data_IF_405642963105
#
_entry.id   IF_405642963105
#
_cell.length_a   1.000
_cell.length_b   1.000
_cell.length_c   1.000
_cell.angle_alpha   90.00
_cell.angle_beta   90.00
_cell.angle_gamma   90.00
#
_symmetry.space_group_name_H-M   'P 1'
#
loop_
_entity.id
_entity.type
_entity.pdbx_description
1 polymer ?
#
# COMPACT_ATOMS: atom_id res chain seq x y z
N UNK A 1 -6.25 -22.58 20.22
CA UNK A 1 -6.06 -22.99 19.10
C UNK A 1 -5.28 -22.59 18.33
N UNK A 2 -4.46 -23.08 17.58
CA UNK A 2 -3.27 -23.07 16.16
C UNK A 2 -3.88 -22.49 15.10
N UNK A 3 -3.45 -20.75 15.44
CA UNK A 3 -3.64 -19.34 14.54
C UNK A 3 -2.99 -20.79 12.64
N UNK A 4 -3.46 -20.77 11.67
CA UNK A 4 -3.10 -20.56 9.99
C UNK A 4 -1.94 -19.89 10.14
N UNK A 5 -0.48 -19.76 10.20
CA UNK A 5 0.14 -18.43 9.38
C UNK A 5 0.32 -18.14 8.54
N UNK A 6 -0.76 -18.33 7.96
CA UNK A 6 -1.19 -18.12 6.38
C UNK A 6 -2.80 -17.31 5.70
N UNK A 7 -2.57 -16.41 6.90
CA UNK A 7 -3.90 -15.39 7.30
C UNK A 7 -3.47 -14.65 8.23
N UNK A 8 -2.56 -13.44 8.85
CA UNK A 8 -2.21 -12.50 9.26
C UNK A 8 -2.32 -10.83 9.07
N UNK A 9 -2.77 -10.45 7.68
CA UNK A 9 -3.12 -8.75 7.26
C UNK A 9 -4.38 -8.72 6.38
N UNK A 10 -4.93 -7.56 7.45
CA UNK A 10 -6.31 -6.80 6.38
C UNK A 10 -7.18 -6.16 7.14
N UNK A 11 -6.28 -5.09 7.90
CA UNK A 11 -7.18 -3.85 8.70
C UNK A 11 -6.29 -3.27 9.56
N UNK A 12 -5.15 -2.26 9.22
CA UNK A 12 -4.20 -1.62 9.05
C UNK A 12 -3.90 -0.65 9.38
N UNK A 13 -5.15 0.28 9.86
CA UNK A 13 -5.39 1.29 8.95
C UNK A 13 -6.60 2.22 10.27
N UNK A 14 -6.81 3.44 10.60
CA UNK A 14 -5.60 4.39 10.79
C UNK A 14 -5.54 5.62 11.85
N UNK A 15 -5.22 5.84 12.89
CA UNK A 15 -5.39 6.74 14.21
C UNK A 15 -4.06 7.27 14.07
N UNK A 16 -3.78 8.40 13.54
CA UNK A 16 -2.94 9.60 13.87
C UNK A 16 -3.49 11.15 13.30
N UNK A 17 -4.68 11.22 14.18
CA UNK A 17 -4.92 13.60 13.58
C UNK A 17 -5.04 14.35 15.00
N UNK A 18 -4.01 14.16 15.84
CA UNK A 18 -3.81 15.54 17.03
C UNK A 18 -2.58 15.84 17.09
N UNK A 19 -2.44 16.90 16.68
CA UNK A 19 -0.90 17.66 17.16
C UNK A 19 -0.94 19.42 16.74
N UNK A 20 -1.76 20.06 16.78
CA UNK A 20 -2.11 21.39 16.26
C UNK A 20 -2.79 22.18 16.90
N UNK A 21 -3.22 22.45 18.31
CA UNK A 21 -3.95 22.43 18.84
C UNK A 21 -3.35 23.04 20.77
N UNK A 22 -2.68 23.98 20.43
CA UNK A 22 -3.02 24.80 21.73
C UNK A 22 -1.79 26.27 21.51
N UNK A 23 -2.59 27.08 21.49
CA UNK A 23 -2.18 28.26 22.10
C UNK A 23 -3.04 29.46 21.68
N UNK A 24 -3.67 30.38 22.46
CA UNK A 24 -4.41 31.13 22.08
C UNK A 24 -4.68 32.35 23.22
N UNK A 25 -4.66 34.30 22.22
CA UNK A 25 -4.73 35.02 23.49
C UNK A 25 -3.56 35.67 23.92
N UNK A 26 -3.37 36.92 24.31
CA UNK A 26 -3.67 37.99 23.07
C UNK A 26 -2.76 38.85 23.07
N UNK A 27 -2.85 40.65 23.12
CA UNK A 27 -2.22 41.51 22.58
C UNK A 27 -1.41 42.71 23.38
N UNK A 28 -0.33 43.34 22.96
CA UNK A 28 0.25 44.58 22.78
C UNK A 28 0.42 45.15 21.51
N UNK A 29 0.01 46.17 20.55
CA UNK A 29 -0.13 47.94 20.80
C UNK A 29 1.25 48.78 20.77
N UNK A 30 0.94 49.69 19.88
CA UNK A 30 2.23 50.52 18.95
C UNK A 30 2.22 51.55 20.03
N UNK A 31 3.24 52.15 19.26
CA UNK A 31 3.68 53.42 19.15
C UNK A 31 4.83 54.08 17.87
N UNK A 32 4.76 54.89 17.74
CA UNK A 32 6.10 56.00 17.22
C UNK A 32 6.93 56.81 18.57
N UNK A 33 7.77 57.10 17.85
CA UNK A 33 8.31 58.66 17.57
C UNK A 33 10.08 59.14 17.98
N UNK A 34 10.15 59.75 16.64
CA UNK A 34 11.54 60.53 16.26
C UNK A 34 12.87 60.18 17.25
N UNK A 35 13.71 60.98 16.59
CA UNK A 35 15.13 61.34 16.73
C UNK A 35 16.09 62.37 17.89
N UNK A 36 16.61 62.41 17.99
CA UNK A 36 17.83 63.56 17.81
C UNK A 36 19.18 63.25 16.78
N UNK A 37 19.70 63.54 15.66
CA UNK A 37 20.90 63.24 14.81
C UNK A 37 22.46 63.35 15.63
N UNK A 38 23.27 62.92 15.57
CA UNK A 38 24.17 62.93 14.71
C UNK A 38 25.48 64.10 15.82
N UNK A 39 26.17 63.57 16.32
CA UNK A 39 27.84 64.15 16.53
C UNK A 39 28.52 62.93 15.28
N UNK A 40 29.47 63.55 14.32
CA UNK A 40 29.81 62.83 13.20
C UNK A 40 31.19 62.35 13.18
N UNK A 41 31.55 61.53 12.88
CA UNK A 41 32.50 60.14 13.11
C UNK A 41 34.46 60.10 13.27
N UNK A 42 35.06 59.64 13.61
CA UNK A 42 36.82 59.41 13.30
C UNK A 42 36.35 58.26 12.36
N UNK A 43 36.63 58.56 10.92
CA UNK A 43 36.29 57.43 9.87
C UNK A 43 37.22 56.43 10.13
N UNK A 44 36.83 55.10 9.96
CA UNK A 44 37.39 53.82 9.91
C UNK A 44 38.22 53.42 8.64
N UNK A 45 38.95 52.73 9.08
CA UNK A 45 39.96 52.25 8.06
C UNK A 45 39.52 51.32 6.84
N UNK A 46 39.99 52.04 5.01
CA UNK A 46 39.43 51.19 4.11
C UNK A 46 39.35 49.79 4.32
N UNK A 47 38.63 48.93 3.75
CA UNK A 47 38.13 47.70 3.84
C UNK A 47 39.38 47.06 2.51
N UNK A 48 39.72 46.15 2.16
CA UNK A 48 40.63 45.84 1.10
C UNK A 48 39.64 44.84 -0.09
N UNK A 49 40.01 45.13 -0.93
CA UNK A 49 38.89 44.79 -2.20
C UNK A 49 39.26 43.21 -2.59
N UNK A 50 37.82 42.47 -2.48
CA UNK A 50 37.72 41.35 -2.55
C UNK A 50 38.12 40.74 -3.84
N UNK A 51 38.26 39.88 -4.06
CA UNK A 51 38.68 38.90 -5.28
C UNK A 51 38.31 39.19 -6.56
N UNK A 52 37.91 39.09 -7.61
CA UNK A 52 37.36 38.87 -8.91
C UNK A 52 36.79 37.84 -8.99
N UNK A 53 35.34 38.16 -9.45
CA UNK A 53 34.50 36.87 -9.19
C UNK A 53 35.21 35.75 -10.93
N UNK A 54 35.07 34.85 -10.88
CA UNK A 54 35.63 33.65 -11.75
C UNK A 54 35.16 33.55 -13.12
N UNK A 55 35.87 33.40 -13.95
CA UNK A 55 35.07 33.87 -15.48
C UNK A 55 34.18 32.65 -15.82
N UNK A 56 33.43 32.19 -15.66
CA UNK A 56 32.16 31.75 -16.68
C UNK A 56 32.64 30.83 -17.22
N UNK A 57 32.47 28.89 -17.32
CA UNK A 57 33.72 28.54 -18.58
C UNK A 57 32.51 28.40 -19.70
N UNK A 58 33.55 27.87 -20.69
CA UNK A 58 33.09 28.03 -22.39
C UNK A 58 31.86 26.95 -22.02
N UNK A 59 30.93 26.94 -23.07
CA UNK A 59 30.01 26.31 -23.07
C UNK A 59 30.43 24.83 -24.09
N UNK A 60 29.50 23.59 -23.63
CA UNK A 60 30.39 22.55 -23.89
C UNK A 60 29.69 22.56 -25.50
N UNK A 61 30.67 22.04 -26.39
CA UNK A 61 29.91 21.55 -27.89
C UNK A 61 29.03 21.03 -27.85
N UNK A 62 28.10 20.77 -29.31
CA UNK A 62 27.19 19.99 -29.05
C UNK A 62 27.32 18.48 -29.76
N UNK A 63 27.02 17.51 -29.15
CA UNK A 63 27.11 15.92 -30.19
C UNK A 63 26.57 15.97 -31.20
N UNK A 64 27.61 15.32 -31.66
CA UNK A 64 27.38 14.94 -32.69
C UNK A 64 26.03 14.12 -33.15
N UNK A 65 25.27 14.36 -34.86
CA UNK A 65 24.27 13.53 -34.81
C UNK A 65 24.90 11.55 -35.05
N UNK A 66 23.88 10.70 -34.40
CA UNK A 66 24.16 9.45 -34.78
C UNK A 66 23.90 9.12 -36.20
N UNK A 67 24.56 7.80 -36.12
CA UNK A 67 24.70 7.35 -37.87
C UNK A 67 23.33 6.95 -39.16
N UNK A 68 22.84 6.45 -39.49
CA UNK A 68 21.53 5.99 -39.97
C UNK A 68 21.54 4.58 -39.44
N UNK A 69 20.55 3.89 -39.05
CA UNK A 69 20.56 2.45 -39.23
C UNK A 69 20.56 2.28 -40.31
N UNK A 70 21.37 0.96 -40.60
CA UNK A 70 21.53 0.10 -41.81
C UNK A 70 20.19 -0.93 -41.63
N UNK A 71 19.24 -1.01 -43.10
CA UNK A 71 18.39 -1.55 -43.68
C UNK A 71 18.29 -3.02 -42.97
N UNK A 72 17.15 -3.41 -42.51
CA UNK A 72 17.40 -5.14 -42.54
C UNK A 72 17.59 -5.71 -43.37
N UNK A 73 18.06 -6.96 -43.42
CA UNK A 73 17.72 -7.91 -44.26
C UNK A 73 16.27 -8.23 -44.67
N UNK A 74 15.85 -8.92 -46.00
CA UNK A 74 14.56 -9.55 -46.16
C UNK A 74 14.80 -10.49 -45.38
N UNK A 75 13.33 -11.08 -44.97
CA UNK A 75 13.36 -12.55 -44.07
C UNK A 75 13.01 -13.66 -45.42
N UNK A 76 13.54 -14.56 -44.79
CA UNK A 76 13.94 -16.53 -45.96
C UNK A 76 12.87 -16.82 -45.99
N UNK A 77 11.52 -17.38 -47.34
CA UNK A 77 10.46 -17.45 -47.31
C UNK A 77 10.31 -18.81 -46.85
N UNK A 78 8.92 -18.95 -46.20
CA UNK A 78 8.97 -20.20 -45.10
C UNK A 78 8.45 -21.56 -46.33
N UNK A 79 8.98 -22.29 -45.84
CA UNK A 79 8.91 -24.22 -46.45
C UNK A 79 7.27 -24.50 -46.22
N UNK A 80 7.24 -25.19 -47.50
CA UNK A 80 5.59 -25.56 -47.45
C UNK A 80 5.50 -26.29 -46.56
N UNK A 81 3.97 -26.29 -46.29
CA UNK A 81 3.81 -27.14 -45.01
C UNK A 81 3.76 -28.98 -45.21
N UNK A 82 3.94 -29.94 -45.33
CA UNK A 82 3.75 -30.96 -44.69
C UNK A 82 2.16 -31.71 -45.14
N UNK A 83 1.88 -32.56 -45.93
CA UNK A 83 0.06 -32.93 -46.87
C UNK A 83 0.14 -33.76 -45.08
N UNK A 84 -1.58 -33.21 -44.69
CA UNK A 84 -2.40 -33.57 -43.87
C UNK A 84 -1.86 -35.80 -44.43
N UNK A 85 -2.25 -36.51 -43.04
CA UNK A 85 -2.24 -37.71 -42.96
C UNK A 85 -3.82 -38.17 -43.17
N UNK A 86 -4.39 -38.80 -43.85
CA UNK A 86 -5.69 -39.30 -43.75
C UNK A 86 -6.61 -39.65 -42.68
N UNK A 87 -7.58 -39.30 -42.41
CA UNK A 87 -8.37 -39.65 -41.17
C UNK A 87 -9.14 -41.03 -41.06
N UNK A 88 -8.95 -41.87 -40.04
CA UNK A 88 -9.05 -42.77 -39.66
C UNK A 88 -10.78 -42.81 -39.66
N UNK A 89 -11.25 -44.11 -40.53
CA UNK A 89 -13.25 -44.15 -40.49
C UNK A 89 -13.62 -44.24 -39.22
N UNK A 90 -14.90 -43.50 -38.99
CA UNK A 90 -15.17 -43.74 -37.63
C UNK A 90 -15.72 -45.01 -37.03
N UNK A 91 -15.71 -45.11 -35.91
CA UNK A 91 -16.53 -46.47 -35.50
C UNK A 91 -18.21 -46.31 -35.44
N UNK A 92 -18.95 -47.23 -35.90
CA UNK A 92 -20.12 -47.66 -35.95
C UNK A 92 -20.62 -47.31 -34.10
N UNK A 93 -22.04 -46.72 -34.02
CA UNK A 93 -22.34 -46.65 -33.38
C UNK A 93 -22.89 -47.16 -32.22
N UNK A 94 -23.20 -47.36 -31.09
CA UNK A 94 -24.38 -48.25 -30.64
C UNK A 94 -25.50 -47.72 -30.61
N UNK A 95 -26.16 -49.35 -30.36
CA UNK A 95 -27.44 -48.84 -30.37
C UNK A 95 -27.91 -47.89 -29.10
N UNK A 96 -29.37 -46.96 -28.57
CA UNK A 96 -29.59 -46.59 -28.19
C UNK A 96 -29.87 -47.32 -26.75
N UNK A 97 -30.28 -46.71 -25.85
CA UNK A 97 -30.93 -47.26 -24.41
C UNK A 97 -32.41 -47.05 -24.40
N UNK A 98 -33.16 -48.10 -24.15
CA UNK A 98 -34.61 -47.50 -23.81
C UNK A 98 -34.56 -46.18 -22.96
N UNK A 99 -35.50 -45.33 -23.01
CA UNK A 99 -35.61 -44.40 -21.86
C UNK A 99 -35.78 -44.99 -20.43
N UNK A 100 -35.63 -44.05 -19.35
CA UNK A 100 -36.28 -44.58 -18.73
C UNK A 100 -37.77 -43.01 -18.15
N UNK A 101 -38.36 -44.24 -18.05
CA UNK A 101 -40.03 -43.27 -17.08
C UNK A 101 -38.94 -41.89 -16.41
N UNK A 102 -40.08 -40.62 -16.63
CA UNK A 102 -39.88 -39.47 -15.85
C UNK A 102 -40.27 -39.50 -14.31
N UNK A 103 -39.79 -39.42 -13.64
CA UNK A 103 -39.29 -39.01 -12.00
C UNK A 103 -40.85 -37.82 -12.03
N UNK A 104 -41.59 -38.14 -10.91
CA UNK A 104 -42.44 -36.92 -10.40
C UNK A 104 -41.87 -35.83 -10.52
N UNK A 105 -42.13 -34.60 -10.50
CA UNK A 105 -41.51 -33.38 -10.23
C UNK A 105 -41.78 -32.78 -8.54
N UNK A 106 -40.47 -32.90 -7.88
CA UNK A 106 -40.17 -32.42 -6.33
C UNK A 106 -41.09 -30.90 -6.36
N UNK A 107 -41.96 -30.78 -5.25
CA UNK A 107 -42.59 -29.48 -4.59
C UNK A 107 -41.48 -28.79 -5.03
N UNK A 108 -41.69 -27.24 -4.97
CA UNK A 108 -40.93 -25.98 -4.98
C UNK A 108 -40.82 -25.89 -3.37
N UNK A 109 -39.17 -25.61 -3.59
CA UNK A 109 -38.85 -25.56 -2.03
C UNK A 109 -38.65 -23.93 -2.05
N UNK A 110 -39.32 -23.74 -0.78
CA UNK A 110 -39.37 -21.85 -0.35
C UNK A 110 -38.17 -21.22 -0.78
N UNK A 111 -38.13 -19.88 -1.42
CA UNK A 111 -36.86 -19.11 -1.74
C UNK A 111 -35.70 -18.96 -0.69
N UNK A 112 -35.40 -19.60 -0.19
CA UNK A 112 -34.88 -19.09 1.32
C UNK A 112 -33.27 -19.50 1.01
N UNK A 113 -32.34 -18.03 0.77
CA UNK A 113 -31.05 -17.30 0.97
C UNK A 113 -30.72 -17.68 -1.20
N UNK A 114 -30.44 -16.42 -1.21
CA UNK A 114 -29.51 -16.12 -2.57
C UNK A 114 -28.66 -17.36 -2.99
N UNK A 115 -28.56 -17.92 -3.93
CA UNK A 115 -27.27 -18.89 -4.80
C UNK A 115 -26.25 -18.53 -4.52
N UNK A 116 -25.48 -18.25 -3.87
CA UNK A 116 -24.24 -18.05 -4.10
C UNK A 116 -23.63 -19.04 -5.52
N UNK A 117 -23.66 -18.89 -6.58
CA UNK A 117 -23.56 -19.59 -7.36
C UNK A 117 -22.17 -20.00 -8.22
N UNK A 118 -21.83 -21.40 -8.63
CA UNK A 118 -20.52 -22.02 -9.10
C UNK A 118 -19.98 -21.02 -10.18
N UNK A 119 -19.76 -20.13 -9.59
CA UNK A 119 -18.65 -19.06 -10.32
C UNK A 119 -17.26 -19.09 -10.20
N UNK A 120 -16.43 -19.31 -10.75
CA UNK A 120 -14.99 -19.44 -10.95
C UNK A 120 -14.50 -18.15 -10.10
N UNK A 121 -15.07 -17.39 -10.56
CA UNK A 121 -14.82 -15.50 -10.19
C UNK A 121 -15.88 -14.95 -9.04
N UNK A 122 -16.57 -15.21 -8.55
CA UNK A 122 -17.61 -14.76 -7.48
C UNK A 122 -16.42 -14.75 -6.21
N UNK A 123 -16.58 -13.62 -5.37
CA UNK A 123 -16.48 -13.09 -4.18
C UNK A 123 -15.85 -14.40 -3.23
N UNK A 124 -16.58 -15.05 -2.86
CA UNK A 124 -16.06 -16.05 -1.78
C UNK A 124 -15.18 -17.72 -2.54
N UNK A 125 -15.20 -17.61 -3.51
CA UNK A 125 -13.77 -18.29 -5.09
C UNK A 125 -12.42 -17.25 -4.28
N UNK A 126 -12.91 -16.01 -5.11
CA UNK A 126 -11.72 -15.74 -5.09
C UNK A 126 -10.71 -15.02 -3.72
N UNK A 127 -11.56 -15.14 -2.68
CA UNK A 127 -11.24 -15.32 -1.03
C UNK A 127 -9.99 -16.19 -1.16
N UNK A 128 -10.65 -17.71 -1.55
CA UNK A 128 -9.62 -18.93 -1.20
C UNK A 128 -8.69 -18.47 -1.84
N UNK A 129 -8.52 -18.09 -2.99
CA UNK A 129 -7.97 -18.16 -4.22
C UNK A 129 -6.61 -17.36 -3.79
N UNK A 130 -6.87 -16.05 -3.02
CA UNK A 130 -6.31 -15.18 -2.89
C UNK A 130 -5.44 -15.47 -1.49
N UNK A 131 -6.39 -16.10 -0.24
CA UNK A 131 -5.75 -17.14 0.75
C UNK A 131 -4.58 -18.10 0.10
N UNK A 132 -5.49 -19.05 -0.63
CA UNK A 132 -4.45 -20.05 -1.25
C UNK A 132 -3.22 -20.10 -1.88
N UNK A 133 -3.22 -18.43 -2.72
CA UNK A 133 -2.20 -17.78 -2.87
C UNK A 133 -0.74 -17.19 -1.65
N UNK A 134 -1.56 -16.19 -1.48
CA UNK A 134 -0.12 -16.02 -0.10
C UNK A 134 -0.04 -17.42 0.94
N UNK A 135 -0.77 -18.23 0.82
CA UNK A 135 0.06 -19.63 1.94
C UNK A 135 1.81 -19.84 1.28
N UNK A 136 2.10 -19.38 0.17
CA UNK A 136 2.77 -19.77 -1.03
C UNK A 136 4.06 -18.52 -1.07
N UNK A 137 3.84 -17.48 -0.44
CA UNK A 137 4.24 -16.30 -0.16
C UNK A 137 5.47 -16.08 1.03
N UNK A 138 6.92 -16.24 0.75
CA UNK A 138 7.92 -16.43 1.92
C UNK A 138 7.92 -14.53 2.27
N UNK A 139 8.61 -14.13 1.24
CA UNK A 139 9.00 -12.89 1.24
C UNK A 139 8.47 -12.12 -0.40
N UNK A 140 8.19 -10.54 0.23
CA UNK A 140 8.02 -9.82 -0.80
C UNK A 140 8.93 -8.63 -0.72
N UNK A 141 9.48 -7.90 -2.03
CA UNK A 141 9.62 -6.42 -1.72
C UNK A 141 9.69 -6.03 -3.21
N UNK A 142 9.30 -4.87 -3.44
CA UNK A 142 9.03 -3.62 -4.81
C UNK A 142 9.18 -2.62 -3.63
N UNK A 143 8.52 -1.79 -5.09
CA UNK A 143 8.69 -0.28 -4.89
C UNK A 143 7.18 0.08 -4.40
N UNK A 144 7.22 1.45 -3.81
CA UNK A 144 5.43 1.83 -3.11
C UNK A 144 5.44 3.18 -3.61
N UNK A 145 4.25 3.74 -4.33
CA UNK A 145 4.25 5.16 -3.96
C UNK A 145 2.58 4.97 -3.20
N UNK A 146 2.90 5.72 -2.12
CA UNK A 146 1.69 6.59 -1.64
C UNK A 146 1.40 7.79 -1.64
N UNK A 147 -0.14 8.35 -1.87
CA UNK A 147 -0.64 9.50 -2.23
C UNK A 147 -1.92 9.80 -0.99
N UNK A 148 -1.64 10.95 -0.08
CA UNK A 148 -3.12 10.83 0.41
C UNK A 148 -3.54 12.24 -0.11
N UNK A 149 -5.01 12.58 0.37
CA UNK A 149 -5.38 13.82 -0.39
C UNK A 149 -6.07 14.19 0.76
N UNK A 150 -6.17 15.29 1.71
CA UNK A 150 -6.35 15.56 2.63
C UNK A 150 -8.18 16.60 1.99
N UNK A 151 -9.44 15.57 2.72
CA UNK A 151 -10.52 16.09 1.87
C UNK A 151 -11.19 17.19 2.45
N UNK A 152 -10.75 17.99 3.52
CA UNK A 152 -10.97 19.67 3.65
C UNK A 152 -9.73 20.59 2.90
N UNK A 153 -8.82 20.42 3.03
CA UNK A 153 -7.78 21.16 2.47
C UNK A 153 -7.57 21.50 0.96
N UNK A 154 -7.94 20.09 0.36
CA UNK A 154 -7.56 19.73 -0.80
C UNK A 154 -6.15 19.41 -0.69
N UNK A 155 -5.52 18.97 -0.16
CA UNK A 155 -3.91 19.09 -0.27
C UNK A 155 -3.42 17.77 -0.65
N UNK A 156 -2.40 17.16 -1.13
CA UNK A 156 -1.96 15.85 -1.86
C UNK A 156 -0.98 15.90 -1.47
N UNK A 157 -0.34 15.13 -0.33
CA UNK A 157 0.76 14.48 -0.37
C UNK A 157 1.22 13.33 -0.91
N UNK A 158 2.52 13.05 -1.50
CA UNK A 158 2.81 11.83 -1.84
C UNK A 158 3.88 11.24 -1.54
N UNK A 159 4.32 10.07 -1.49
CA UNK A 159 5.40 9.54 -0.82
C UNK A 159 5.76 8.76 -1.69
N UNK A 160 7.21 8.24 -2.66
CA UNK A 160 7.95 6.86 -2.75
C UNK A 160 8.73 6.24 -2.11
N UNK A 161 9.53 5.02 -2.33
CA UNK A 161 10.30 4.26 -1.56
C UNK A 161 9.81 3.10 -1.98
N UNK A 162 10.25 2.06 -1.19
CA UNK A 162 10.30 0.78 -1.05
C UNK A 162 9.49 0.05 -0.25
N UNK A 163 9.15 -1.41 -0.32
CA UNK A 163 8.67 -1.97 0.52
C UNK A 163 9.11 -3.45 0.62
N UNK A 164 8.99 -3.95 2.04
CA UNK A 164 9.40 -5.39 2.29
C UNK A 164 8.03 -5.75 2.65
N UNK A 165 8.16 -7.21 2.70
CA UNK A 165 7.07 -8.21 3.84
C UNK A 165 8.13 -9.62 3.56
N UNK A 166 7.98 -10.13 5.10
CA UNK A 166 8.35 -11.66 5.03
C UNK A 166 7.14 -11.92 5.97
N UNK A 167 6.96 -13.61 5.77
CA UNK A 167 5.56 -14.66 6.24
C UNK A 167 6.35 -14.45 7.83
N UNK A 168 5.05 -14.94 8.27
CA UNK A 168 5.26 -15.37 10.01
C UNK A 168 5.82 -16.85 10.02
N UNK A 169 6.82 -17.02 10.48
CA UNK A 169 7.00 -18.54 11.13
C UNK A 169 6.82 -19.11 12.72
N UNK A 170 7.41 -20.40 12.79
CA UNK A 170 6.95 -20.90 14.41
C UNK A 170 7.73 -20.16 15.27
N UNK A 171 8.91 -19.30 15.17
CA UNK A 171 9.73 -18.36 16.18
C UNK A 171 9.93 -17.28 16.01
N UNK A 172 9.27 -16.78 14.42
CA UNK A 172 9.10 -15.20 14.29
C UNK A 172 7.76 -14.77 13.60
N UNK A 173 6.82 -13.52 14.39
CA UNK A 173 5.71 -13.07 13.86
C UNK A 173 6.26 -12.21 12.18
N UNK A 174 5.18 -12.04 12.07
CA UNK A 174 5.16 -11.54 10.58
C UNK A 174 5.77 -10.22 10.32
N UNK A 175 6.44 -9.65 9.16
CA UNK A 175 7.91 -8.70 9.42
C UNK A 175 7.19 -7.71 8.07
N UNK A 176 7.32 -6.59 8.37
CA UNK A 176 6.76 -5.87 7.18
C UNK A 176 7.76 -4.27 7.35
N UNK A 177 7.90 -3.52 6.30
CA UNK A 177 8.54 -2.49 6.05
C UNK A 177 8.03 -1.67 5.40
N UNK A 178 7.80 -0.44 5.13
CA UNK A 178 7.61 0.79 4.01
C UNK A 178 8.62 1.84 4.43
N UNK A 179 9.45 1.78 3.87
CA UNK A 179 10.50 2.63 3.73
C UNK A 179 10.42 3.60 2.47
N UNK A 180 10.07 5.09 2.86
CA UNK A 180 10.24 6.43 1.98
C UNK A 180 11.36 6.76 1.95
N UNK A 181 11.94 7.25 0.58
CA UNK A 181 12.69 8.31 0.30
C UNK A 181 12.64 9.74 0.34
N UNK A 182 11.48 9.91 -0.59
CA UNK A 182 10.68 11.03 -1.32
C UNK A 182 9.51 11.36 -0.90
N UNK A 183 9.50 13.04 -0.58
CA UNK A 183 7.54 13.74 -0.49
C UNK A 183 7.69 14.45 -1.42
N UNK A 184 7.17 14.00 -2.17
CA UNK A 184 6.16 15.47 -2.99
C UNK A 184 5.45 15.96 -2.91
N UNK A 185 5.65 17.54 -3.20
CA UNK A 185 4.04 18.09 -2.63
C UNK A 185 4.29 19.38 -3.30
N UNK A 186 3.02 19.74 -3.99
CA UNK A 186 3.38 20.89 -5.45
C UNK A 186 3.93 20.45 -6.33
N UNK A 187 3.97 19.34 -6.89
CA UNK A 187 5.35 18.71 -7.30
C UNK A 187 6.66 18.69 -7.36
N UNK A 188 6.96 19.60 -6.62
CA UNK A 188 8.40 19.67 -5.59
C UNK A 188 8.48 18.53 -4.87
N UNK A 189 9.76 17.64 -5.15
CA UNK A 189 10.16 16.91 -4.69
C UNK A 189 11.66 17.01 -3.61
N UNK A 190 11.41 16.03 -2.66
CA UNK A 190 12.27 16.38 -1.77
C UNK A 190 13.08 14.89 -0.90
N UNK A 191 13.98 15.23 -0.21
CA UNK A 191 14.58 13.78 -0.14
C UNK A 191 13.91 13.66 1.82
N UNK A 192 13.46 13.12 1.97
CA UNK A 192 12.22 12.83 3.60
C UNK A 192 12.26 11.63 3.72
N UNK A 193 13.18 11.15 4.11
CA UNK A 193 13.24 9.51 5.14
C UNK A 193 12.19 9.56 6.08
N UNK A 194 11.24 8.71 5.73
CA UNK A 194 10.12 8.01 6.90
C UNK A 194 9.91 6.64 6.65
N UNK A 195 9.68 5.51 7.94
CA UNK A 195 10.07 4.03 7.46
C UNK A 195 8.71 3.83 8.71
N UNK A 196 8.08 2.77 8.33
CA UNK A 196 7.00 2.27 9.23
C UNK A 196 7.32 0.78 9.27
N UNK A 197 7.59 0.14 9.82
CA UNK A 197 7.93 -0.93 10.65
C UNK A 197 6.83 -1.97 11.30
N UNK A 198 6.49 -3.59 11.06
CA UNK A 198 5.47 -3.78 11.46
C UNK A 198 6.02 -5.28 12.17
N UNK A 199 5.66 -5.56 13.66
CA UNK A 199 6.29 -6.65 13.95
C UNK A 199 5.35 -7.79 14.42
N UNK A 200 3.90 -7.60 13.73
CA UNK A 200 3.19 -8.19 14.13
C UNK A 200 1.86 -7.95 14.90
N UNK A 201 2.93 -6.82 15.98
CA UNK A 201 2.37 -6.66 17.30
C UNK A 201 2.78 -5.08 17.81
N UNK A 202 3.52 -4.83 17.13
CA UNK A 202 3.99 -2.85 17.25
C UNK A 202 4.31 -2.30 16.02
N UNK A 203 3.79 -0.93 15.75
CA UNK A 203 3.96 -0.58 14.51
C UNK A 203 5.23 0.50 14.91
N UNK A 204 6.40 0.21 14.40
CA UNK A 204 7.15 1.99 14.64
C UNK A 204 7.70 2.51 13.48
N UNK A 205 7.00 4.04 13.87
CA UNK A 205 7.25 4.97 12.55
C UNK A 205 8.69 5.61 13.12
N UNK A 206 9.58 5.70 12.37
CA UNK A 206 10.67 6.54 12.36
C UNK A 206 10.53 7.68 11.32
N UNK A 207 10.68 8.92 12.06
CA UNK A 207 10.50 10.04 11.12
C UNK A 207 12.17 10.97 11.12
N UNK A 208 12.70 10.39 10.21
CA UNK A 208 14.59 10.91 10.14
C UNK A 208 14.72 12.74 9.99
N UNK A 209 13.70 13.84 9.36
CA UNK A 209 13.56 14.54 9.65
C UNK A 209 13.87 15.15 11.11
N UNK A 210 12.78 14.94 11.81
CA UNK A 210 12.37 15.54 13.20
C UNK A 210 12.97 14.36 13.97
N UNK A 211 13.94 13.15 13.85
CA UNK A 211 14.33 12.32 15.15
C UNK A 211 13.78 12.11 16.14
N UNK A 212 12.40 11.51 15.29
CA UNK A 212 11.60 10.99 16.47
C UNK A 212 11.25 9.61 15.94
N UNK A 213 11.00 8.91 16.85
CA UNK A 213 10.78 7.14 16.63
C UNK A 213 9.16 6.98 17.53
N UNK A 214 8.13 7.01 16.89
CA UNK A 214 7.09 6.34 17.89
C UNK A 214 6.68 4.60 17.74
N UNK A 215 6.61 4.13 18.84
CA UNK A 215 6.75 2.80 18.93
C UNK A 215 5.01 2.30 19.87
N UNK A 216 4.16 2.23 18.73
CA UNK A 216 2.67 2.20 18.68
C UNK A 216 2.42 0.57 19.33
N UNK A 217 1.89 0.14 20.15
CA UNK A 217 1.08 -1.09 20.49
C UNK A 217 -0.06 -1.20 19.82
N UNK A 218 -0.63 -2.19 18.92
CA UNK A 218 -1.62 -2.32 18.09
C UNK A 218 -2.38 -3.25 18.81
N UNK A 219 -1.52 -4.21 18.94
CA UNK A 219 -3.02 -5.56 19.60
C UNK A 219 -1.90 -5.98 21.19
N UNK A 220 -3.03 -6.69 21.71
CA UNK A 220 -2.79 -7.63 22.49
C UNK A 220 -2.04 -8.61 22.03
N UNK A 221 -0.85 -9.21 22.63
CA UNK A 221 -0.30 -10.61 22.03
C UNK A 221 -0.73 -11.53 21.02
N UNK A 222 -1.01 -11.93 20.00
CA UNK A 222 -1.77 -12.98 19.40
C UNK A 222 -3.12 -12.49 18.91
N UNK A 223 -3.53 -11.37 19.11
CA UNK A 223 -4.48 -10.54 18.40
C UNK A 223 -4.10 -9.68 16.94
N UNK A 224 -5.22 -9.85 16.17
CA UNK A 224 -4.78 -9.22 14.87
C UNK A 224 -5.46 -7.69 14.33
N UNK A 225 -4.92 -6.56 14.25
CA UNK A 225 -5.62 -5.54 14.34
C UNK A 225 -4.83 -4.04 13.64
N UNK A 226 -5.52 -2.88 14.10
CA UNK A 226 -5.44 -1.67 13.27
C UNK A 226 -3.88 -0.85 13.53
N UNK A 227 -2.74 -0.33 12.49
CA UNK A 227 -2.14 0.38 12.83
C UNK A 227 -1.89 1.96 12.50
N UNK A 228 -2.60 1.77 11.56
CA UNK A 228 -2.31 3.50 10.45
C UNK A 228 -1.59 3.66 9.98
N UNK A 229 -0.48 4.55 9.37
CA UNK A 229 0.01 4.87 8.23
C UNK A 229 0.06 4.42 6.90
N UNK A 230 0.73 4.37 6.05
CA UNK A 230 1.10 3.69 4.33
C UNK A 230 0.73 2.40 3.92
N UNK A 231 0.50 1.66 4.85
CA UNK A 231 1.09 -0.09 4.93
C UNK A 231 -0.28 -0.61 4.23
N UNK A 232 -0.31 -1.01 2.75
CA UNK A 232 -1.41 -2.02 2.30
C UNK A 232 -1.40 -3.50 2.54
N UNK A 233 -2.10 -3.34 3.65
CA UNK A 233 -2.01 -4.73 4.70
C UNK A 233 -3.55 -5.17 4.19
N UNK A 234 -3.25 -6.49 3.44
CA UNK A 234 -4.37 -6.75 2.49
C UNK A 234 -4.21 -8.10 1.97
N UNK A 235 -3.07 -9.36 2.86
CA UNK A 235 -2.84 -10.59 2.10
C UNK A 235 -3.65 -11.68 2.66
N UNK A 236 -3.88 -11.57 3.65
CA UNK A 236 -3.93 -12.44 5.20
C UNK A 236 -4.82 -12.10 6.22
N UNK A 237 -6.35 -11.50 5.79
CA UNK A 237 -6.87 -11.67 7.32
C UNK A 237 -8.00 -13.20 6.60
N UNK A 238 -7.76 -13.78 7.76
CA UNK A 238 -8.78 -15.00 7.68
C UNK A 238 -10.13 -14.70 6.92
N UNK A 239 -10.75 -15.71 5.91
CA UNK A 239 -11.64 -15.63 5.46
C UNK A 239 -12.80 -15.17 6.18
N UNK A 240 -12.89 -15.74 7.13
CA UNK A 240 -13.80 -15.58 8.33
C UNK A 240 -13.92 -13.68 8.94
N UNK A 241 -12.91 -13.63 9.22
CA UNK A 241 -12.46 -12.17 9.73
C UNK A 241 -12.37 -11.37 8.47
N UNK A 242 -12.09 -10.97 7.48
CA UNK A 242 -12.59 -10.23 6.35
C UNK A 242 -14.22 -10.27 6.29
N UNK A 243 -14.73 -11.38 6.53
CA UNK A 243 -16.51 -11.60 6.55
C UNK A 243 -16.89 -11.15 7.71
N UNK A 244 -16.15 -11.20 8.80
CA UNK A 244 -17.07 -10.74 10.23
C UNK A 244 -16.69 -9.07 10.01
N UNK A 245 -15.92 -8.45 9.51
CA UNK A 245 -15.50 -6.74 9.80
C UNK A 245 -16.42 -6.46 8.44
N UNK A 246 -16.24 -6.92 6.99
CA UNK A 246 -16.60 -6.55 6.12
C UNK A 246 -17.97 -7.01 4.97
N UNK A 247 -18.47 -6.27 4.38
CA UNK A 247 -19.25 -6.76 3.35
C UNK A 247 -18.12 -6.73 1.81
N UNK A 248 -18.12 -7.70 1.22
CA UNK A 248 -17.05 -7.91 0.31
C UNK A 248 -18.03 -7.94 -1.56
N UNK A 249 -17.40 -7.21 -2.10
CA UNK A 249 -18.03 -7.17 -3.04
C UNK A 249 -17.21 -7.23 -4.34
N UNK A 250 -17.14 -7.88 -5.65
CA UNK A 250 -16.37 -7.32 -7.09
C UNK A 250 -17.13 -6.29 -7.18
N UNK A 251 -15.96 -5.73 -7.66
CA UNK A 251 -15.70 -4.02 -8.51
C UNK A 251 -15.29 -4.15 -10.08
N UNK A 252 -16.00 -3.69 -11.11
CA UNK A 252 -14.70 -3.46 -12.11
C UNK A 252 -13.99 -2.44 -11.44
N UNK A 253 -12.58 -2.61 -12.21
CA UNK A 253 -11.18 -2.05 -11.24
C UNK A 253 -10.97 -0.43 -12.26
N UNK A 254 -12.18 0.09 -13.42
CA UNK A 254 -11.75 0.97 -13.41
C UNK A 254 -12.96 1.99 -13.43
N UNK A 255 -14.07 1.17 -12.43
CA UNK A 255 -15.24 2.08 -12.29
C UNK A 255 -15.31 3.40 -11.69
N UNK A 256 -13.95 4.15 -11.27
CA UNK A 256 -13.80 5.20 -10.41
C UNK A 256 -12.45 5.40 -11.08
N UNK A 257 -11.68 7.11 -11.20
CA UNK A 257 -10.91 7.41 -11.41
C UNK A 257 -9.34 7.23 -10.79
N UNK A 258 -10.00 6.93 -9.42
CA UNK A 258 -8.89 6.77 -8.52
C UNK A 258 -8.09 5.39 -8.43
N UNK A 259 -9.14 4.69 -9.00
CA UNK A 259 -7.95 2.81 -9.18
C UNK A 259 -7.14 3.01 -10.37
N UNK A 260 -7.48 3.97 -11.67
CA UNK A 260 -6.72 4.26 -13.13
C UNK A 260 -5.40 4.11 -12.42
N UNK A 261 -4.74 5.08 -11.38
CA UNK A 261 -3.24 5.07 -11.44
C UNK A 261 -2.64 3.20 -11.01
N UNK A 262 -4.06 2.81 -10.52
CA UNK A 262 -3.46 1.23 -10.17
C UNK A 262 -3.23 -0.13 -11.23
N UNK A 263 -4.33 0.80 -12.09
CA UNK A 263 -4.66 -0.57 -13.59
C UNK A 263 -3.40 -0.32 -14.50
N UNK A 264 -2.85 0.55 -14.68
CA UNK A 264 -1.80 1.01 -15.60
C UNK A 264 -1.12 0.55 -16.59
N UNK A 265 -1.16 -0.88 -16.54
CA UNK A 265 -0.55 -1.96 -16.91
C UNK A 265 -1.17 -3.43 -17.85
N UNK A 266 -0.49 -4.15 -18.52
CA UNK A 266 -1.01 -4.88 -19.98
C UNK A 266 -1.38 -6.56 -18.89
N UNK A 267 -1.13 -6.49 -17.48
CA UNK A 267 -1.52 -7.80 -17.14
C UNK A 267 -3.26 -7.67 -16.69
N UNK A 268 -3.98 -8.33 -16.46
CA UNK A 268 -5.14 -8.21 -16.22
C UNK A 268 -5.52 -8.54 -13.95
N UNK A 269 -6.52 -7.59 -14.38
CA UNK A 269 -6.30 -6.80 -12.85
C UNK A 269 -8.24 -7.06 -12.31
N UNK A 270 -8.31 -7.60 -11.58
CA UNK A 270 -9.47 -7.66 -10.85
C UNK A 270 -9.60 -6.96 -9.19
N UNK A 271 -11.02 -6.02 -9.00
CA UNK A 271 -11.22 -5.26 -8.05
C UNK A 271 -12.26 -6.02 -7.07
N UNK A 272 -11.44 -5.99 -5.28
CA UNK A 272 -12.47 -6.56 -4.33
C UNK A 272 -12.94 -4.89 -3.71
N UNK A 273 -14.32 -4.97 -3.37
CA UNK A 273 -14.72 -3.64 -2.46
C UNK A 273 -14.99 -4.34 -1.36
N UNK A 274 -14.17 -3.61 -0.11
CA UNK A 274 -14.67 -4.03 1.53
C UNK A 274 -15.31 -3.19 2.00
N UNK A 275 -16.59 -2.94 2.02
CA UNK A 275 -17.10 -2.06 3.24
C UNK A 275 -17.73 -2.19 4.74
N UNK A 276 -16.87 -1.80 5.44
CA UNK A 276 -17.93 -1.73 6.74
C UNK A 276 -18.90 -2.13 7.27
N UNK A 277 -18.97 -3.14 7.94
CA UNK A 277 -20.69 -3.57 8.40
C UNK A 277 -20.49 -2.85 9.74
N UNK A 278 -21.94 -2.37 9.75
CA UNK A 278 -22.92 -1.89 11.17
C UNK A 278 -22.16 -2.23 11.90
N UNK A 279 -22.17 -1.29 13.67
CA UNK A 279 -21.66 -2.14 14.95
C UNK A 279 -20.05 -2.68 14.97
N UNK A 280 -19.45 -2.37 13.80
CA UNK A 280 -18.04 -2.91 13.60
C UNK A 280 -17.14 -1.90 13.69
N UNK A 281 -15.79 -1.43 14.41
CA UNK A 281 -15.12 -0.44 14.55
C UNK A 281 -14.51 0.42 13.67
N UNK A 282 -14.43 -0.69 12.19
CA UNK A 282 -14.04 0.17 10.91
C UNK A 282 -14.68 1.00 10.67
N UNK A 283 -15.93 1.30 10.73
CA UNK A 283 -17.28 2.42 10.54
C UNK A 283 -17.16 3.65 11.18
N UNK A 284 -15.90 3.68 12.30
CA UNK A 284 -15.41 5.00 12.69
C UNK A 284 -14.69 5.19 11.67
N UNK A 285 -13.31 4.63 11.13
CA UNK A 285 -12.42 4.65 10.25
C UNK A 285 -12.48 5.11 8.83
N UNK A 286 -13.18 4.34 8.22
CA UNK A 286 -14.06 4.35 6.64
C UNK A 286 -15.16 4.28 6.00
N UNK A 287 -15.30 4.43 4.94
CA UNK A 287 -16.50 4.72 4.20
C UNK A 287 -16.20 3.32 3.55
N UNK A 288 -15.23 2.94 3.04
CA UNK A 288 -15.02 1.74 2.03
C UNK A 288 -13.52 1.54 1.70
N UNK A 289 -12.77 0.32 1.09
CA UNK A 289 -11.66 0.01 0.66
C UNK A 289 -12.02 -0.55 -0.90
N UNK A 290 -11.08 0.16 -1.84
CA UNK A 290 -10.81 -0.93 -2.67
C UNK A 290 -9.67 -1.56 -2.70
N UNK A 291 -9.25 -2.88 -3.31
CA UNK A 291 -8.33 -3.33 -3.86
C UNK A 291 -8.17 -4.25 -5.12
N UNK A 292 -6.86 -3.82 -5.89
CA UNK A 292 -6.99 -3.96 -7.17
C UNK A 292 -6.26 -5.12 -7.12
N UNK A 293 -6.40 -6.58 -7.47
CA UNK A 293 -5.39 -7.67 -7.54
C UNK A 293 -4.86 -7.72 -8.66
N UNK A 294 -3.98 -8.74 -9.27
CA UNK A 294 -3.52 -9.12 -10.25
C UNK A 294 -4.47 -10.67 -10.67
N UNK A 295 -4.82 -10.82 -11.98
CA UNK A 295 -5.46 -11.83 -11.71
C UNK A 295 -4.71 -13.54 -12.07
N UNK A 296 -3.64 -13.14 -12.68
CA UNK A 296 -2.68 -14.48 -12.44
C UNK A 296 -1.77 -14.71 -11.43
N UNK A 297 -1.61 -13.52 -11.01
CA UNK A 297 -0.35 -13.77 -9.53
C UNK A 297 -1.10 -13.44 -8.17
N UNK A 298 -2.08 -13.07 -8.47
CA UNK A 298 -3.18 -12.48 -6.93
C UNK A 298 -2.32 -11.80 -5.59
N UNK A 299 -1.53 -11.09 -6.41
CA UNK A 299 -1.07 -9.76 -5.30
C UNK A 299 -1.68 -9.04 -5.68
N UNK A 300 -1.78 -7.70 -4.78
CA UNK A 300 -2.46 -6.39 -4.93
C UNK A 300 -1.50 -5.61 -5.67
N UNK A 301 -2.25 -4.76 -7.17
CA UNK A 301 -1.00 -3.47 -7.13
C UNK A 301 -1.34 -2.25 -6.61
N UNK A 302 -2.34 -2.32 -5.79
CA UNK A 302 -2.71 -1.39 -5.20
C UNK A 302 -3.69 -1.49 -3.83
N UNK A 303 -4.01 -0.19 -3.56
CA UNK A 303 -5.30 -0.22 -3.05
C UNK A 303 -5.73 1.60 -3.07
N UNK A 304 -6.96 1.91 -2.75
CA UNK A 304 -7.94 3.01 -2.66
C UNK A 304 -9.02 2.89 -1.74
N UNK A 305 -8.42 3.66 -0.49
CA UNK A 305 -9.72 4.07 0.54
C UNK A 305 -10.24 4.97 0.76
N UNK A 306 -11.00 5.11 1.44
CA UNK A 306 -12.03 6.53 1.98
C UNK A 306 -12.13 6.07 2.92
N UNK A 307 -12.13 7.35 4.30
CA UNK A 307 -12.08 7.18 5.25
C UNK A 307 -13.44 7.88 5.84
N UNK A 308 -13.88 7.48 6.95
CA UNK A 308 -14.82 8.20 7.71
C UNK A 308 -14.95 9.68 7.31
N UNK A 309 -13.79 10.52 7.44
CA UNK A 309 -13.67 11.82 7.20
C UNK A 309 -13.63 12.56 5.70
N UNK A 310 -13.67 11.45 4.96
CA UNK A 310 -13.84 11.86 3.47
C UNK A 310 -12.31 11.80 3.10
N UNK A 311 -11.49 11.43 3.86
CA UNK A 311 -9.43 11.60 3.26
C UNK A 311 -9.16 10.78 2.45
N UNK A 312 -8.71 10.78 1.39
CA UNK A 312 -8.66 9.61 0.52
C UNK A 312 -7.09 9.04 0.64
N UNK A 313 -6.31 7.96 0.64
CA UNK A 313 -5.52 7.24 0.27
C UNK A 313 -5.58 6.54 -0.22
N UNK A 314 -4.26 6.61 -1.60
CA UNK A 314 -4.01 5.49 -2.43
C UNK A 314 -2.68 5.30 -2.38
N UNK A 315 -2.56 3.76 -2.65
CA UNK A 315 -1.41 3.02 -2.30
C UNK A 315 -0.99 2.27 -4.08
N UNK A 316 0.29 2.30 -4.36
CA UNK A 316 0.22 1.76 -5.45
C UNK A 316 1.50 0.65 -5.24
N UNK A 317 1.44 -0.77 -5.41
CA UNK A 317 2.75 -1.01 -5.91
C UNK A 317 3.26 -1.59 -7.18
N UNK A 318 4.52 -1.65 -7.19
CA UNK A 318 5.55 -1.63 -8.81
C UNK A 318 6.26 -2.68 -8.64
N UNK A 319 7.00 -3.64 -9.66
CA UNK A 319 8.04 -4.05 -9.94
C UNK A 319 7.96 -5.02 -8.50
N UNK A 320 6.94 -5.39 -8.08
CA UNK A 320 6.66 -6.40 -7.11
C UNK A 320 7.39 -7.91 -7.29
N UNK A 321 8.32 -8.38 -6.82
CA UNK A 321 9.09 -9.64 -6.60
C UNK A 321 8.62 -10.78 -5.79
N UNK A 322 8.69 -11.65 -6.03
CA UNK A 322 8.27 -13.03 -5.20
C UNK A 322 10.05 -13.61 -4.67
N UNK A 323 10.61 -13.20 -3.34
CA UNK A 323 11.17 -13.75 -3.00
C UNK A 323 11.46 -15.07 -1.80
N UNK A 324 12.28 -15.70 -1.76
CA UNK A 324 12.27 -17.06 -1.06
C UNK A 324 12.49 -16.66 0.16
N UNK A 325 13.27 -15.64 0.15
CA UNK A 325 13.86 -15.27 1.40
C UNK A 325 14.18 -13.44 1.39
N UNK A 326 13.95 -12.44 2.27
CA UNK A 326 14.88 -11.15 2.09
C UNK A 326 16.06 -11.24 2.50
N UNK A 327 16.68 -10.30 1.57
CA UNK A 327 17.78 -9.65 1.41
C UNK A 327 18.36 -9.80 3.17
N UNK A 328 19.75 -10.27 3.28
CA UNK A 328 20.48 -9.95 5.03
C UNK A 328 20.27 -8.58 5.57
N UNK A 329 20.51 -7.33 4.89
CA UNK A 329 20.40 -5.84 5.36
C UNK A 329 18.96 -5.85 5.66
N UNK A 330 18.01 -6.07 4.33
CA UNK A 330 16.41 -6.05 4.80
C UNK A 330 16.31 -6.71 6.05
N UNK A 331 16.55 -7.82 6.08
CA UNK A 331 16.03 -8.46 7.40
C UNK A 331 16.46 -7.84 8.67
N UNK A 332 18.10 -7.68 8.56
CA UNK A 332 18.77 -6.83 9.75
C UNK A 332 17.66 -5.30 9.93
N UNK A 333 16.84 -4.50 8.99
CA UNK A 333 16.54 -3.34 9.19
C UNK A 333 15.11 -3.68 9.73
N UNK A 334 14.62 -4.89 9.15
CA UNK A 334 13.12 -4.79 9.66
C UNK A 334 13.49 -5.40 11.03
N UNK A 335 14.56 -6.45 11.91
CA UNK A 335 14.85 -6.41 13.20
C UNK A 335 14.79 -5.66 13.82
N UNK A 336 15.77 -4.50 13.38
CA UNK A 336 16.69 -3.31 14.46
C UNK A 336 15.24 -2.63 14.80
N UNK A 337 14.68 -2.14 13.85
CA UNK A 337 13.29 -1.33 13.99
C UNK A 337 12.25 -1.58 14.73
N UNK A 338 12.06 -3.10 14.85
CA UNK A 338 11.26 -4.07 15.45
C UNK A 338 10.94 -3.97 17.13
N UNK A 339 12.51 -4.20 17.49
CA UNK A 339 13.07 -4.02 18.79
C UNK A 339 13.02 -2.68 19.35
N UNK A 340 12.84 -1.80 18.78
CA UNK A 340 12.94 -0.32 18.58
C UNK A 340 14.58 -0.19 18.76
N UNK A 341 15.81 -0.13 18.40
CA UNK A 341 16.83 -0.28 18.00
C UNK A 341 16.99 1.18 17.37
N UNK A 342 16.88 2.30 18.20
CA UNK A 342 16.26 3.77 17.45
C UNK A 342 17.68 4.63 18.38
N UNK A 343 18.30 5.34 16.83
CA UNK A 343 19.78 6.30 17.57
C UNK A 343 19.55 6.86 19.24
N UNK A 344 20.16 6.76 19.86
CA UNK A 344 20.15 7.52 20.30
C UNK A 344 20.63 8.84 21.02
N UNK A 345 20.15 9.62 19.81
CA UNK A 345 19.89 11.39 19.71
C UNK A 345 18.53 11.54 19.16
N UNK A 346 17.84 10.74 19.23
CA UNK A 346 16.28 10.66 18.60
C UNK A 346 15.32 10.28 19.69
N UNK A 347 14.35 11.30 19.67
CA UNK A 347 12.97 11.02 20.37
C UNK A 347 12.74 9.51 20.14
N UNK A 348 12.35 8.69 21.29
CA UNK A 348 11.40 7.88 21.44
C UNK A 348 10.20 8.14 22.06
N UNK A 349 8.89 8.01 21.53
CA UNK A 349 7.70 8.00 22.14
C UNK A 349 7.09 6.50 22.02
N UNK A 350 6.70 5.95 23.31
CA UNK A 350 6.33 4.41 23.19
C UNK A 350 4.82 4.38 23.24
N UNK A 351 3.48 4.27 22.74
CA UNK A 351 2.45 4.54 23.11
C UNK A 351 1.58 3.16 22.63
N UNK A 352 1.67 2.51 24.37
CA UNK A 352 1.22 1.11 24.70
C UNK A 352 -0.56 1.07 23.78
N UNK A 353 -0.90 -0.76 24.44
CA UNK A 353 -2.03 -0.36 24.09
C UNK A 353 -3.11 0.36 24.66
N UNK A 354 -4.05 0.92 24.21
CA UNK A 354 -5.29 2.17 24.76
C UNK A 354 -5.47 0.73 25.86
N UNK A 355 -5.56 0.64 27.33
CA UNK A 355 -7.00 -0.12 28.12
C UNK A 355 -7.84 0.68 28.01
N UNK A 356 -9.00 -0.36 27.42
CA UNK A 356 -10.03 0.08 27.23
C UNK A 356 -10.62 1.29 28.77
N UNK A 357 -11.05 2.41 29.09
CA UNK A 357 -11.54 2.80 29.93
C UNK A 357 -12.78 1.93 31.14
N UNK A 358 -11.98 1.15 32.15
CA UNK A 358 -12.77 0.74 32.97
C UNK A 358 -14.15 1.59 33.54
N UNK A 359 -14.87 1.48 32.97
CA UNK A 359 -16.87 1.57 33.09
C UNK A 359 -16.63 1.43 34.79
N UNK A 360 -16.57 2.60 35.43
CA UNK A 360 -16.90 2.15 36.91
C UNK A 360 -18.58 2.63 37.35
N UNK A 361 -18.83 0.87 37.05
CA UNK A 361 -20.29 0.35 38.06
C UNK A 361 -19.78 0.72 39.14
N UNK A 362 -19.95 2.16 39.89
CA UNK A 362 -19.92 1.39 41.73
C UNK A 362 -21.89 1.78 41.15
#
# INVERSE_FOLDING_TARGET
MKSSPLLTLALVISMVSCSAANHFEQPVQSTDVHDPMDPMEPGGPMEPHGPSDPMAPPAPKPPKPPEAPKAPKPPEAPKPPKAPKAPKPPKAPNAPSAPKAPKAPDAPKSPLQSEEEHEPDGVNHLLKRIEKAGKKVHALTGDITYRKIDSVLGRTEIRTGNFAYESPTESQPERIGVMFDQLIVNNVRRSRQREYLFDGTWLTELDHQTKTAIRRQLAPEGQVVSAGGPIPMLFTYSKSDLERQYRITRRDPLAHKWTWDLVSGDEPVFCLRFTPKEGTSQTKEFSWIDVVFNEGNLIPEGMVQESSNGDRKTVRLTHVKREHELAPDMKKKLSQGMAGEVPSDWKLNVEPLATPAREAFD
#
